data_IF_650804462852
#
_entry.id   IF_650804462852
#
_cell.length_a   1.000
_cell.length_b   1.000
_cell.length_c   1.000
_cell.angle_alpha   90.00
_cell.angle_beta   90.00
_cell.angle_gamma   90.00
#
_symmetry.space_group_name_H-M   'P 1'
#
loop_
_entity.id
_entity.type
_entity.pdbx_description
1 polymer ?
#
# COMPACT_ATOMS: atom_id res chain seq x y z
N UNK A 1 11.97 7.88 -20.05
CA UNK A 1 12.92 8.31 -18.80
C UNK A 1 13.47 6.38 -18.16
N UNK A 2 14.35 6.03 -17.89
CA UNK A 2 14.43 4.94 -17.20
C UNK A 2 14.16 4.88 -15.90
N UNK A 3 13.50 3.52 -15.64
CA UNK A 3 13.09 3.60 -13.92
C UNK A 3 13.57 2.60 -13.36
N UNK A 4 14.58 1.67 -14.26
CA UNK A 4 15.36 0.65 -14.04
C UNK A 4 15.64 0.75 -12.38
N UNK A 5 16.41 1.60 -12.32
CA UNK A 5 17.18 2.07 -11.43
C UNK A 5 16.42 2.59 -9.67
N UNK A 6 14.99 2.96 -10.58
CA UNK A 6 14.01 3.07 -9.01
C UNK A 6 14.57 2.12 -7.84
N UNK A 7 14.79 1.71 -6.84
CA UNK A 7 15.00 0.61 -5.56
C UNK A 7 13.92 1.26 -4.49
N UNK A 8 13.51 2.39 -4.03
CA UNK A 8 12.40 2.37 -3.45
C UNK A 8 11.93 3.76 -4.32
N UNK A 9 10.48 3.22 -3.81
CA UNK A 9 9.09 4.88 -3.98
C UNK A 9 8.28 4.19 -2.33
N UNK A 10 8.84 5.73 -1.88
CA UNK A 10 7.85 5.75 -0.48
C UNK A 10 6.44 6.04 -0.70
N UNK A 11 5.44 5.59 -0.32
CA UNK A 11 3.87 6.18 -0.50
C UNK A 11 3.41 6.05 0.67
N UNK A 12 2.76 7.12 0.73
CA UNK A 12 2.06 7.26 2.47
C UNK A 12 1.62 8.69 2.99
N UNK A 13 1.99 9.13 4.18
CA UNK A 13 1.27 10.63 4.45
C UNK A 13 -0.53 10.55 4.86
N UNK A 14 -0.90 9.75 3.63
CA UNK A 14 -2.75 9.24 3.45
C UNK A 14 -3.03 7.63 3.46
N UNK A 15 -4.20 7.39 3.44
CA UNK A 15 -4.05 5.91 3.17
C UNK A 15 -4.01 5.63 1.57
N UNK A 16 -3.02 4.45 1.64
CA UNK A 16 -2.55 4.03 0.13
C UNK A 16 -3.54 3.34 0.11
N UNK A 17 -3.85 3.53 -1.49
CA UNK A 17 -4.78 3.08 -2.28
C UNK A 17 -4.16 2.00 -3.06
N UNK A 18 -4.38 0.92 -2.93
CA UNK A 18 -4.00 -0.33 -4.05
C UNK A 18 -4.10 -0.54 -5.54
N UNK A 19 -5.12 -0.16 -5.89
CA UNK A 19 -5.54 0.35 -7.23
C UNK A 19 -4.62 1.15 -7.72
N UNK A 20 -4.70 2.14 -7.44
CA UNK A 20 -3.90 3.46 -7.89
C UNK A 20 -2.31 2.78 -7.49
N UNK A 21 -1.86 2.27 -6.76
CA UNK A 21 -0.61 1.56 -6.78
C UNK A 21 -0.13 0.73 -7.68
N UNK A 22 -1.28 -0.20 -7.61
CA UNK A 22 -1.23 -1.52 -8.81
C UNK A 22 -1.08 -0.73 -10.57
N UNK A 23 -2.02 0.38 -11.03
CA UNK A 23 -1.98 1.36 -11.96
C UNK A 23 -0.94 1.40 -12.21
N UNK A 24 -0.24 2.38 -11.18
CA UNK A 24 0.91 2.91 -11.25
C UNK A 24 1.97 1.87 -12.00
N UNK A 25 2.69 0.89 -11.13
CA UNK A 25 3.52 0.30 -11.63
C UNK A 25 2.91 -1.10 -13.22
N UNK A 26 1.74 -0.89 -13.40
CA UNK A 26 1.61 -1.36 -14.70
C UNK A 26 1.70 -0.45 -14.92
N UNK A 27 1.48 1.04 -15.46
CA UNK A 27 1.83 1.95 -16.55
C UNK A 27 3.41 2.05 -16.66
N UNK A 28 4.08 2.02 -15.45
CA UNK A 28 5.42 2.17 -15.50
C UNK A 28 6.45 1.34 -15.66
N UNK A 29 5.85 0.06 -15.57
CA UNK A 29 6.65 -1.06 -16.15
C UNK A 29 7.06 -1.25 -17.26
N UNK A 30 6.88 -0.21 -18.29
CA UNK A 30 7.09 -0.35 -19.36
C UNK A 30 8.37 0.05 -19.40
N UNK A 31 8.71 1.19 -18.48
CA UNK A 31 9.89 1.77 -18.52
C UNK A 31 10.91 1.94 -17.33
N UNK A 32 10.60 0.21 -17.15
CA UNK A 32 11.39 -0.21 -16.14
C UNK A 32 11.07 -0.06 -14.61
N UNK A 33 9.74 0.27 -14.32
CA UNK A 33 9.52 0.65 -12.67
C UNK A 33 9.46 -0.85 -12.45
N UNK A 34 10.39 -1.09 -10.92
CA UNK A 34 10.25 -2.44 -10.25
C UNK A 34 9.26 -2.98 -9.81
N UNK A 35 8.02 -3.82 -9.29
CA UNK A 35 7.22 -4.25 -8.68
C UNK A 35 7.34 -3.72 -7.33
N UNK A 36 8.42 -4.40 -6.96
CA UNK A 36 8.82 -4.21 -5.54
C UNK A 36 9.17 -3.01 -5.23
N UNK A 37 9.46 -2.12 -5.85
CA UNK A 37 9.87 -0.83 -5.68
C UNK A 37 8.87 -0.03 -4.53
N UNK A 38 7.57 -0.15 -5.05
CA UNK A 38 6.40 0.49 -4.02
C UNK A 38 6.60 0.04 -3.10
N UNK A 39 6.32 1.37 -2.05
CA UNK A 39 6.85 0.61 -0.67
C UNK A 39 6.00 1.90 0.02
N UNK A 40 4.56 1.02 0.64
CA UNK A 40 3.92 1.98 1.45
C UNK A 40 3.99 1.93 2.76
N UNK A 41 4.04 3.01 2.99
CA UNK A 41 4.84 3.73 4.53
C UNK A 41 3.36 4.36 5.42
N UNK A 42 3.59 4.49 6.77
CA UNK A 42 3.17 4.74 7.94
C UNK A 42 3.99 5.93 8.73
N UNK A 43 3.66 7.32 8.78
CA UNK A 43 4.24 8.05 9.51
C UNK A 43 3.39 9.22 9.90
N UNK A 44 4.24 10.82 10.92
CA UNK A 44 3.35 11.14 11.08
C UNK A 44 4.64 12.32 11.98
N UNK A 45 4.21 13.73 11.92
CA UNK A 45 5.27 14.87 12.34
C UNK A 45 5.53 14.52 13.70
N UNK A 46 4.62 13.83 15.04
CA UNK A 46 4.78 14.16 16.92
C UNK A 46 5.60 13.06 16.50
N UNK A 47 5.68 12.10 15.51
CA UNK A 47 6.30 10.77 15.53
C UNK A 47 7.96 10.65 14.49
N UNK A 48 8.64 12.19 14.76
CA UNK A 48 9.27 12.60 13.78
C UNK A 48 9.71 12.19 12.44
N UNK A 49 8.58 12.09 11.35
CA UNK A 49 8.45 12.07 10.05
C UNK A 49 7.70 10.49 9.95
N UNK A 50 8.79 9.27 9.68
CA UNK A 50 8.33 8.13 9.69
C UNK A 50 8.74 6.91 10.55
N UNK A 51 7.21 6.09 10.69
CA UNK A 51 7.20 5.35 11.86
C UNK A 51 7.15 3.57 11.21
N UNK A 52 6.21 3.38 10.18
CA UNK A 52 6.23 2.02 9.62
C UNK A 52 6.50 1.87 8.17
N UNK A 53 7.47 0.94 8.23
CA UNK A 53 8.09 0.58 6.55
C UNK A 53 7.82 -1.21 6.23
N UNK A 54 7.33 -1.50 5.26
CA UNK A 54 8.08 -2.99 4.82
C UNK A 54 9.26 -3.18 4.74
N UNK A 55 9.44 -4.54 4.63
CA UNK A 55 11.13 -5.06 4.07
C UNK A 55 10.85 -5.01 2.58
N UNK A 56 12.20 -4.01 2.05
CA UNK A 56 12.23 -4.03 0.73
C UNK A 56 11.75 -5.04 -0.45
N UNK A 57 11.62 -4.79 -0.95
CA UNK A 57 11.37 -5.97 -2.87
C UNK A 57 10.00 -6.41 -2.26
N UNK A 58 9.59 -6.61 -0.85
CA UNK A 58 8.29 -7.12 -0.82
C UNK A 58 7.24 -7.11 -1.67
N UNK A 59 7.05 -5.57 -2.15
CA UNK A 59 5.72 -4.77 -3.11
C UNK A 59 4.35 -4.61 -2.18
N UNK A 60 3.60 -4.42 -2.58
CA UNK A 60 1.94 -3.94 -1.86
C UNK A 60 1.38 -5.31 -1.96
N UNK A 61 1.07 -5.24 -0.36
CA UNK A 61 0.04 -6.09 0.06
C UNK A 61 -0.85 -5.10 1.03
N UNK A 62 -2.00 -6.39 0.81
CA UNK A 62 -3.50 -5.48 0.91
C UNK A 62 -4.02 -6.81 1.52
N UNK A 63 -4.95 -6.58 2.77
CA UNK A 63 -6.37 -7.45 2.76
C UNK A 63 -7.70 -6.76 2.94
N UNK A 64 -8.60 -7.08 2.32
CA UNK A 64 -10.08 -6.62 2.28
C UNK A 64 -10.62 -7.29 3.61
N UNK A 65 -11.55 -5.81 4.35
CA UNK A 65 -12.04 -6.19 5.59
C UNK A 65 -13.54 -5.51 5.16
N UNK A 66 -14.51 -6.33 6.01
CA UNK A 66 -15.69 -4.95 6.32
C UNK A 66 -15.33 -3.84 6.86
N UNK A 67 -16.15 -2.84 5.90
CA UNK A 67 -16.20 -1.74 6.20
C UNK A 67 -16.82 -1.57 7.83
N UNK A 68 -18.11 -1.58 8.09
CA UNK A 68 -19.01 -1.26 9.07
C UNK A 68 -17.96 -1.63 10.47
N UNK A 69 -17.78 -3.06 10.69
CA UNK A 69 -16.94 -3.21 12.01
C UNK A 69 -15.35 -3.05 12.08
N UNK A 70 -14.87 -2.17 11.21
CA UNK A 70 -13.61 -1.89 10.92
C UNK A 70 -13.77 -0.24 11.28
N UNK A 71 -14.74 0.58 11.27
CA UNK A 71 -15.46 1.52 12.15
C UNK A 71 -15.53 1.29 13.21
N UNK A 72 -15.64 0.10 14.06
CA UNK A 72 -15.91 -0.23 15.60
C UNK A 72 -14.54 -0.31 16.01
N UNK A 73 -13.55 -0.46 14.99
CA UNK A 73 -12.12 -0.68 15.34
C UNK A 73 -11.73 -2.53 15.13
N UNK A 74 -12.99 -3.19 14.95
CA UNK A 74 -13.10 -4.43 14.58
C UNK A 74 -12.73 -4.71 13.22
N UNK A 75 -11.50 -5.91 12.84
CA UNK A 75 -10.98 -6.52 11.57
C UNK A 75 -11.76 -7.27 11.56
N UNK A 76 -12.53 -7.48 10.67
CA UNK A 76 -12.93 -8.77 9.80
C UNK A 76 -12.85 -9.26 7.92
N UNK A 77 -12.15 -10.00 8.07
CA UNK A 77 -12.13 -10.80 6.60
C UNK A 77 -13.12 -10.13 5.90
N UNK A 78 -13.06 -9.82 4.93
CA UNK A 78 -14.44 -10.22 3.57
C UNK A 78 -13.85 -10.89 2.21
N UNK A 79 -14.94 -11.43 1.56
CA UNK A 79 -14.52 -12.30 0.54
C UNK A 79 -14.43 -10.99 -0.24
N UNK A 80 -14.00 -12.01 -1.56
CA UNK A 80 -13.82 -10.77 -3.18
C UNK A 80 -15.05 -10.03 -3.49
N UNK A 81 -16.62 -10.75 -3.36
CA UNK A 81 -17.32 -10.45 -3.84
C UNK A 81 -18.56 -9.95 -3.21
N UNK A 82 -18.34 -9.59 -1.70
CA UNK A 82 -19.02 -9.50 -0.46
C UNK A 82 -18.90 -7.87 -0.66
N UNK A 83 -20.26 -7.76 -0.53
CA UNK A 83 -20.83 -6.16 -0.40
C UNK A 83 -20.23 -5.21 0.97
N UNK A 84 -20.07 -4.10 0.64
CA UNK A 84 -19.37 -2.99 1.62
C UNK A 84 -18.20 -3.76 2.36
N UNK A 85 -17.46 -3.64 1.62
CA UNK A 85 -16.01 -3.70 1.88
C UNK A 85 -14.83 -2.53 2.09
N UNK A 86 -13.82 -2.52 2.42
CA UNK A 86 -12.75 -1.79 2.34
C UNK A 86 -11.56 -2.76 2.26
N UNK A 87 -10.76 -2.49 0.86
CA UNK A 87 -9.08 -2.61 0.56
C UNK A 87 -8.49 -1.75 1.98
N UNK A 88 -7.25 -2.56 2.90
CA UNK A 88 -6.74 -2.09 3.56
C UNK A 88 -4.87 -2.62 3.46
N UNK A 89 -4.12 -1.48 3.13
CA UNK A 89 -3.00 -2.10 2.57
C UNK A 89 -1.94 -2.28 3.72
N UNK A 90 -0.91 -2.75 4.12
CA UNK A 90 -0.19 -3.23 4.92
C UNK A 90 1.39 -2.14 4.70
N UNK A 91 1.56 -1.43 5.54
CA UNK A 91 2.67 -0.37 5.82
C UNK A 91 4.17 -0.17 6.79
N UNK A 92 3.95 -1.73 7.23
CA UNK A 92 5.38 -2.37 8.08
C UNK A 92 5.46 -3.45 7.47
N UNK A 93 5.94 -4.04 9.08
CA UNK A 93 6.57 -5.42 8.71
C UNK A 93 5.16 -6.86 9.33
#
# INVERSE_FOLDING_TARGET
>A
LDLSRVRVALNGAEMVDRGTTEAFATRFGVAGFPPGAMLPVYGLAEAGLAVAFPCLGRGVKSVRVRRHPLGEGVVESARPDEADTRGVVSVGR
#
